data_IF_609399470509
#
_entry.id   IF_609399470509
#
_cell.length_a   1.000
_cell.length_b   1.000
_cell.length_c   1.000
_cell.angle_alpha   90.00
_cell.angle_beta   90.00
_cell.angle_gamma   90.00
#
_symmetry.space_group_name_H-M   'P 1'
#
loop_
_entity.id
_entity.type
_entity.pdbx_description
1 polymer ?
#
# COMPACT_ATOMS: atom_id res chain seq x y z
N UNK A 1 1.74 7.84 -37.42
CA UNK A 1 0.80 7.80 -36.29
C UNK A 1 1.54 7.33 -35.49
N UNK A 2 2.03 7.98 -34.33
CA UNK A 2 2.65 7.37 -33.02
C UNK A 2 2.20 8.34 -31.24
N UNK A 3 1.63 8.17 -31.06
CA UNK A 3 1.69 8.25 -29.90
C UNK A 3 0.89 9.14 -28.99
N UNK A 4 0.63 10.17 -29.56
CA UNK A 4 0.30 11.98 -28.75
C UNK A 4 -0.67 11.95 -29.04
N UNK A 5 -1.83 11.78 -29.27
CA UNK A 5 -3.11 12.10 -29.32
C UNK A 5 -3.74 10.85 -28.31
N UNK A 6 -3.23 10.55 -27.10
CA UNK A 6 -4.34 9.88 -25.68
C UNK A 6 -3.97 10.70 -24.51
N UNK A 7 -2.89 11.62 -24.50
CA UNK A 7 -2.02 12.11 -22.81
C UNK A 7 -3.22 13.08 -22.51
N UNK A 8 -4.10 13.83 -23.00
CA UNK A 8 -4.59 14.98 -22.53
C UNK A 8 -6.38 15.47 -22.19
N UNK A 9 -6.69 14.29 -22.59
CA UNK A 9 -8.24 14.67 -22.19
C UNK A 9 -9.79 13.92 -21.50
N UNK A 10 -8.70 13.05 -20.33
CA UNK A 10 -9.74 12.06 -20.06
C UNK A 10 -9.40 11.95 -18.43
N UNK A 11 -8.49 11.97 -17.89
CA UNK A 11 -8.05 11.94 -16.59
C UNK A 11 -7.79 13.16 -15.59
N UNK A 12 -8.29 14.03 -15.43
CA UNK A 12 -7.36 15.27 -13.69
C UNK A 12 -6.81 14.72 -12.69
N UNK A 13 -5.71 13.90 -13.35
CA UNK A 13 -4.67 13.15 -12.79
C UNK A 13 -3.39 14.10 -12.23
N UNK A 14 -3.93 15.39 -12.15
CA UNK A 14 -2.43 16.11 -12.15
C UNK A 14 -2.92 16.84 -10.90
N UNK A 15 -2.95 16.18 -9.71
CA UNK A 15 -3.54 16.73 -8.33
C UNK A 15 -2.88 15.71 -7.26
N UNK A 16 -3.72 14.60 -7.50
CA UNK A 16 -3.15 13.56 -6.70
C UNK A 16 -3.26 11.68 -7.56
N UNK A 17 -1.87 12.08 -7.65
CA UNK A 17 -1.46 10.84 -8.93
C UNK A 17 -1.06 9.98 -7.81
N UNK A 18 -0.14 9.93 -6.57
CA UNK A 18 0.28 8.94 -5.82
C UNK A 18 -0.06 9.12 -4.44
N UNK A 19 -0.65 7.75 -3.81
CA UNK A 19 -0.44 6.71 -2.05
C UNK A 19 0.87 7.56 -1.98
N UNK A 20 1.26 8.04 -0.35
CA UNK A 20 2.64 7.71 -0.62
C UNK A 20 1.84 7.51 1.40
N UNK A 21 3.41 6.38 1.55
CA UNK A 21 3.75 5.60 2.74
C UNK A 21 4.80 5.94 3.11
N UNK A 22 4.91 6.47 4.18
CA UNK A 22 6.43 6.93 4.77
C UNK A 22 6.07 6.58 5.94
N UNK A 23 7.39 5.36 6.42
CA UNK A 23 7.54 4.41 7.61
C UNK A 23 8.12 5.34 8.60
N UNK A 24 6.99 5.09 9.50
CA UNK A 24 7.59 5.98 11.22
C UNK A 24 7.93 4.55 12.45
N UNK A 25 7.94 3.67 12.47
CA UNK A 25 7.88 2.16 13.18
C UNK A 25 8.20 1.23 12.36
N UNK A 26 9.02 0.55 12.78
CA UNK A 26 9.47 -1.09 12.46
C UNK A 26 9.20 -1.70 13.69
N UNK A 27 8.72 -2.83 14.04
CA UNK A 27 8.45 -3.34 15.21
C UNK A 27 8.74 -5.26 14.92
N UNK A 28 9.15 -5.72 15.80
CA UNK A 28 9.10 -7.15 15.50
C UNK A 28 9.87 -7.98 14.51
N UNK A 29 11.04 -7.35 13.92
CA UNK A 29 11.78 -7.31 12.82
C UNK A 29 12.74 -8.26 13.46
N UNK A 30 13.07 -9.33 13.49
CA UNK A 30 14.36 -9.81 14.18
C UNK A 30 15.49 -8.82 13.08
N UNK A 31 17.04 -9.53 14.53
CA UNK A 31 18.04 -8.80 13.89
C UNK A 31 18.93 -9.44 12.89
N UNK A 32 17.98 -11.30 12.78
CA UNK A 32 19.06 -11.66 11.74
C UNK A 32 17.65 -12.80 11.48
N UNK A 33 17.58 -13.31 10.14
CA UNK A 33 16.73 -14.31 9.59
C UNK A 33 17.73 -15.22 8.93
N UNK A 34 17.30 -16.69 9.01
CA UNK A 34 18.01 -17.58 8.17
C UNK A 34 17.24 -17.65 6.17
N UNK A 35 18.51 -17.93 5.46
CA UNK A 35 17.65 -18.11 3.76
C UNK A 35 16.70 -19.47 4.17
N UNK A 36 15.87 -19.11 4.33
CA UNK A 36 14.17 -19.86 4.01
C UNK A 36 13.16 -19.56 4.91
N UNK A 37 13.75 -18.72 6.09
CA UNK A 37 12.91 -18.33 7.04
C UNK A 37 12.33 -17.33 6.62
N UNK A 38 10.59 -17.50 7.24
CA UNK A 38 9.72 -16.75 6.91
C UNK A 38 9.61 -15.78 8.38
N UNK A 39 9.84 -14.44 8.12
CA UNK A 39 9.34 -13.46 9.43
C UNK A 39 8.34 -12.58 9.26
N UNK A 40 7.57 -11.87 10.62
CA UNK A 40 6.19 -11.62 10.58
C UNK A 40 7.05 -10.40 11.38
N UNK A 41 6.55 -9.46 11.04
CA UNK A 41 6.96 -7.86 11.29
C UNK A 41 5.62 -6.73 11.20
N UNK A 42 5.74 -5.88 12.04
CA UNK A 42 5.12 -4.86 11.38
C UNK A 42 5.56 -3.38 11.07
N UNK A 43 4.82 -2.49 10.13
CA UNK A 43 5.32 -1.23 9.84
C UNK A 43 4.25 -0.72 10.24
N UNK A 44 4.54 0.52 11.07
CA UNK A 44 3.52 1.77 11.37
C UNK A 44 3.94 2.73 10.69
N UNK A 45 3.16 3.54 10.07
CA UNK A 45 3.70 4.97 9.32
C UNK A 45 2.54 5.46 8.93
N UNK A 46 2.94 6.48 8.09
CA UNK A 46 1.79 7.95 7.52
C UNK A 46 1.40 7.37 6.48
N UNK A 47 -0.09 7.06 5.86
CA UNK A 47 -0.75 6.70 4.63
C UNK A 47 -1.21 8.23 4.24
N UNK A 48 -0.63 8.83 3.29
CA UNK A 48 -1.17 10.25 2.84
C UNK A 48 -1.85 9.30 1.14
N UNK A 49 -3.49 9.45 1.71
CA UNK A 49 -4.13 9.52 0.20
C UNK A 49 -4.45 10.83 -0.05
N UNK A 50 -4.72 11.52 -1.09
CA UNK A 50 -4.83 12.80 -1.94
C UNK A 50 -3.98 13.92 -0.41
N UNK A 51 -5.34 14.65 0.02
CA UNK A 51 -4.69 15.26 0.87
C UNK A 51 -5.02 15.34 2.45
N UNK A 52 -5.28 13.90 2.89
CA UNK A 52 -5.30 13.45 4.19
C UNK A 52 -4.47 12.38 4.34
N UNK A 53 -3.33 12.24 5.64
CA UNK A 53 -2.85 11.87 6.06
C UNK A 53 -3.49 10.77 7.44
N UNK A 54 -3.26 9.68 7.66
CA UNK A 54 -3.43 9.04 8.75
C UNK A 54 -2.41 7.97 9.19
N UNK A 55 -2.17 7.66 10.05
CA UNK A 55 -1.26 6.55 10.96
C UNK A 55 -2.42 5.48 10.69
N UNK A 56 -1.11 4.54 9.57
CA UNK A 56 -1.50 3.12 9.39
C UNK A 56 -0.36 1.40 9.38
N UNK A 57 -0.68 0.86 10.19
CA UNK A 57 -0.22 -0.25 10.33
C UNK A 57 0.04 -1.47 9.51
N UNK A 58 0.88 -1.39 8.25
CA UNK A 58 0.94 -3.03 7.62
C UNK A 58 2.01 -3.92 8.52
N UNK A 59 0.42 -5.31 8.31
CA UNK A 59 1.73 -6.66 8.76
C UNK A 59 2.27 -6.94 7.76
N UNK A 60 3.67 -7.48 7.74
CA UNK A 60 4.55 -7.83 7.01
C UNK A 60 4.63 -9.32 7.25
N UNK A 61 4.86 -10.29 6.07
CA UNK A 61 5.07 -11.16 6.19
C UNK A 61 6.31 -11.42 5.10
N UNK A 62 7.43 -11.91 5.42
CA UNK A 62 8.60 -11.80 4.35
C UNK A 62 9.05 -12.99 4.59
N UNK A 63 9.85 -13.66 3.67
CA UNK A 63 11.00 -14.72 3.73
C UNK A 63 12.08 -14.14 2.68
N UNK A 64 12.67 -14.66 3.66
CA UNK A 64 14.52 -14.53 3.25
C UNK A 64 14.63 -15.60 2.13
N UNK A 65 14.87 -15.04 0.44
CA UNK A 65 15.55 -15.65 0.00
C UNK A 65 16.88 -15.67 -0.85
N UNK A 66 17.19 -15.20 -0.51
CA UNK A 66 19.21 -15.30 -0.39
C UNK A 66 20.12 -13.59 0.61
N UNK A 67 20.85 -14.12 0.69
CA UNK A 67 21.88 -13.18 1.45
C UNK A 67 21.51 -11.71 1.29
N UNK A 68 21.03 -11.45 -0.27
CA UNK A 68 20.75 -9.93 -0.45
C UNK A 68 19.32 -9.92 -1.08
N UNK A 69 18.42 -10.84 -0.78
CA UNK A 69 17.30 -10.60 -1.55
C UNK A 69 16.16 -10.92 -0.29
N UNK A 70 15.04 -10.18 0.15
CA UNK A 70 13.60 -10.66 0.28
C UNK A 70 12.62 -10.63 -0.28
N UNK A 71 11.50 -11.41 0.29
CA UNK A 71 10.12 -11.66 -0.87
C UNK A 71 9.37 -11.52 0.69
N UNK A 72 8.13 -10.68 0.01
CA UNK A 72 7.21 -10.82 1.01
C UNK A 72 5.70 -9.83 0.34
N UNK A 73 4.60 -10.30 1.51
CA UNK A 73 3.24 -9.69 1.11
C UNK A 73 3.70 -8.32 2.36
N UNK A 74 2.70 -7.37 2.38
CA UNK A 74 2.58 -6.21 3.46
C UNK A 74 0.90 -6.12 3.39
N UNK A 75 -0.17 -6.37 4.39
CA UNK A 75 -1.57 -5.39 4.57
C UNK A 75 -1.43 -4.99 5.14
N UNK A 76 -2.39 -4.07 5.20
CA UNK A 76 -3.37 -3.28 6.51
C UNK A 76 -4.98 -3.36 5.51
N UNK A 77 -5.85 -2.91 6.48
CA UNK A 77 -7.14 -2.47 6.42
C UNK A 77 -7.20 -1.08 6.96
N UNK A 78 -8.20 -0.69 6.13
CA UNK A 78 -8.38 1.14 6.12
C UNK A 78 -9.48 1.38 5.66
N UNK A 79 -9.99 2.66 6.23
CA UNK A 79 -11.84 3.17 5.88
C UNK A 79 -11.29 3.78 4.75
N UNK A 80 -12.76 3.49 4.28
CA UNK A 80 -12.62 4.74 2.69
C UNK A 80 -13.07 6.10 3.47
N UNK A 81 -13.48 6.26 4.33
CA UNK A 81 -14.47 7.43 5.54
C UNK A 81 -13.07 7.98 5.87
N UNK A 82 -12.16 7.16 6.35
CA UNK A 82 -11.29 8.34 7.24
C UNK A 82 -10.39 8.89 5.83
N UNK A 83 -10.62 8.85 4.64
CA UNK A 83 -9.64 9.33 3.50
C UNK A 83 -10.76 10.22 2.83
N UNK A 84 -11.81 10.42 3.01
CA UNK A 84 -13.23 11.44 2.49
C UNK A 84 -13.33 10.89 1.30
N UNK A 85 -12.97 9.13 0.64
CA UNK A 85 -13.60 8.61 0.27
C UNK A 85 -15.29 8.42 -0.22
N UNK A 86 -15.82 9.00 -0.38
CA UNK A 86 -17.27 8.51 -0.88
C UNK A 86 -17.89 8.26 -2.01
N UNK A 87 -18.37 6.83 -2.13
CA UNK A 87 -19.07 6.47 -3.05
C UNK A 87 -19.83 7.07 -3.47
N UNK A 88 -20.59 8.02 -4.63
CA UNK A 88 -21.80 7.71 -4.35
C UNK A 88 -22.90 7.26 -4.71
N UNK A 89 -24.09 7.03 -4.13
CA UNK A 89 -24.88 6.13 -4.31
C UNK A 89 -26.10 5.80 -5.30
N UNK A 90 -25.64 5.00 -6.18
CA UNK A 90 -26.54 4.51 -7.59
C UNK A 90 -27.11 3.77 -7.21
N UNK A 91 -28.21 3.77 -7.43
CA UNK A 91 -29.50 2.94 -7.41
C UNK A 91 -28.81 1.32 -8.11
N UNK A 92 -29.41 0.88 -7.15
CA UNK A 92 -28.92 -0.90 -8.04
C UNK A 92 -27.64 -1.64 -7.32
N UNK A 93 -26.77 -0.78 -6.62
CA UNK A 93 -25.36 -0.71 -6.39
C UNK A 93 -25.78 -1.86 -4.54
N UNK A 94 -24.97 -2.77 -4.80
CA UNK A 94 -25.19 -3.68 -3.65
C UNK A 94 -23.85 -2.89 -2.48
N UNK A 95 -24.46 -2.64 -1.82
CA UNK A 95 -23.76 -1.97 -0.28
C UNK A 95 -22.27 -2.08 -0.49
N UNK A 96 -21.37 -1.06 -0.97
CA UNK A 96 -19.94 -1.29 -1.25
C UNK A 96 -19.45 -1.16 0.54
N UNK A 97 -18.42 -2.25 0.67
CA UNK A 97 -17.90 -2.44 2.22
C UNK A 97 -17.17 -1.42 2.57
N UNK A 98 -17.17 -0.36 3.53
CA UNK A 98 -16.13 0.51 3.94
C UNK A 98 -14.64 0.66 4.33
N UNK A 99 -14.75 -1.08 4.68
CA UNK A 99 -12.99 -1.19 4.54
C UNK A 99 -12.74 -2.03 3.59
N UNK A 100 -11.50 -1.29 3.25
CA UNK A 100 -10.73 -1.34 2.07
C UNK A 100 -9.22 -2.26 2.40
N UNK A 101 -8.88 -3.57 2.21
CA UNK A 101 -7.72 -3.72 2.06
C UNK A 101 -6.93 -3.93 1.14
N UNK A 102 -5.59 -3.02 1.61
CA UNK A 102 -4.11 -2.41 0.92
C UNK A 102 -3.50 -4.34 0.97
N UNK A 103 -3.14 -4.69 0.36
CA UNK A 103 -2.09 -5.64 -0.04
C UNK A 103 -1.20 -4.86 -1.09
N UNK A 104 0.11 -5.18 -0.57
CA UNK A 104 1.67 -4.82 -1.16
C UNK A 104 2.33 -6.09 -1.77
N UNK A 105 2.59 -6.67 -2.24
CA UNK A 105 3.30 -7.85 -2.69
C UNK A 105 5.08 -7.41 -3.30
N UNK A 106 5.87 -7.71 -2.64
CA UNK A 106 7.55 -6.61 -2.84
C UNK A 106 8.29 -7.85 -3.01
N UNK A 107 9.43 -7.07 -3.49
CA UNK A 107 10.15 -7.48 -3.64
C UNK A 107 11.80 -6.56 -3.10
N UNK A 108 12.31 -6.79 -2.47
CA UNK A 108 13.67 -5.80 -1.50
C UNK A 108 14.54 -6.78 -1.99
N UNK A 109 15.77 -5.86 -2.75
CA UNK A 109 17.31 -6.21 -2.64
C UNK A 109 18.16 -5.31 -1.94
N UNK A 110 18.93 -6.15 -1.19
CA UNK A 110 20.31 -5.36 -0.67
C UNK A 110 21.35 -4.33 -1.73
N UNK A 111 21.06 -2.99 -0.95
CA UNK A 111 22.31 -2.10 -1.97
C UNK A 111 23.22 -2.34 -1.84
#
# INVERSE_FOLDING_TARGET
MTERLLQNEILDTGAYEFITFTPTAVIGLPKSVNIGDTVTFTITGDLTIRDVTNAVTFTVEATAVSPTQLTGTATAAVSRGDYGLQIPSVPNVANVEEEVELIIEFVANAS
#
